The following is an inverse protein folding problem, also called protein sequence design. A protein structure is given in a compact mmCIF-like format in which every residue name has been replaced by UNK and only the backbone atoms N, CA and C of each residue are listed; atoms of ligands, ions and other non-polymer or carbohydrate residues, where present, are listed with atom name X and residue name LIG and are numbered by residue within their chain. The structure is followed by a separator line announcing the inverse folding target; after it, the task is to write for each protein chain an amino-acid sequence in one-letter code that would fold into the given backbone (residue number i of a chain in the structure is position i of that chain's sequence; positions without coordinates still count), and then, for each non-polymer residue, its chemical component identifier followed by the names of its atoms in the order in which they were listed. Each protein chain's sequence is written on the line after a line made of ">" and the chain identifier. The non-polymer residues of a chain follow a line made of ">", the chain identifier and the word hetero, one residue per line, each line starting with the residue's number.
data_IF_252080526749
#
_entry.id   IF_252080526749
#
_cell.length_a   1.000
_cell.length_b   1.000
_cell.length_c   1.000
_cell.angle_alpha   90.00
_cell.angle_beta   90.00
_cell.angle_gamma   90.00
#
_symmetry.space_group_name_H-M   'P 1'
#
loop_
_entity.id
_entity.type
_entity.pdbx_description
1 polymer ?
#
# COMPACT_ATOMS: atom_id res chain seq x y z
N UNK A 1 4.58 3.33 7.90
CA UNK A 1 5.29 3.96 6.96
C UNK A 1 5.46 5.31 7.94
N UNK A 2 6.30 5.57 9.01
CA UNK A 2 6.22 7.06 9.46
C UNK A 2 6.86 8.53 8.43
N UNK A 3 5.94 8.93 8.49
CA UNK A 3 6.42 10.84 7.68
C UNK A 3 7.56 11.29 8.26
N UNK A 4 8.30 11.08 7.38
CA UNK A 4 9.60 11.52 7.58
C UNK A 4 9.81 13.10 7.09
N UNK A 5 9.25 13.90 7.96
CA UNK A 5 9.35 15.36 8.28
C UNK A 5 11.03 15.67 8.30
N UNK A 6 11.41 17.06 7.71
CA UNK A 6 12.38 17.35 7.83
C UNK A 6 13.28 17.37 9.07
N UNK A 7 12.45 17.62 10.16
CA UNK A 7 12.94 17.90 11.57
C UNK A 7 13.61 16.70 11.61
N UNK A 8 12.71 15.49 11.36
CA UNK A 8 13.26 14.08 11.96
C UNK A 8 14.35 13.83 10.89
N UNK A 9 14.65 14.22 9.90
CA UNK A 9 15.91 14.24 9.11
C UNK A 9 17.10 14.56 10.03
N UNK A 10 17.01 16.40 10.30
CA UNK A 10 17.99 16.74 11.13
C UNK A 10 18.61 16.45 12.50
N UNK A 11 17.40 15.72 13.12
CA UNK A 11 17.16 15.08 14.18
C UNK A 11 18.17 13.90 14.48
N UNK A 12 17.98 12.66 13.21
CA UNK A 12 18.80 11.59 12.91
C UNK A 12 20.02 12.16 12.31
N UNK A 13 20.10 12.94 11.65
CA UNK A 13 22.00 13.49 11.45
C UNK A 13 22.27 13.88 12.38
N UNK A 14 22.32 14.83 13.42
CA UNK A 14 22.01 15.11 14.53
C UNK A 14 22.84 14.00 15.47
N UNK A 15 21.66 12.99 15.69
CA UNK A 15 21.99 12.10 16.42
C UNK A 15 23.40 10.63 15.47
N UNK A 16 23.51 10.96 14.57
CA UNK A 16 24.71 10.26 14.14
C UNK A 16 26.43 10.74 14.01
N UNK A 17 26.05 12.19 14.30
CA UNK A 17 27.28 12.80 14.38
C UNK A 17 27.74 13.09 15.71
N UNK A 18 26.30 12.82 16.58
CA UNK A 18 26.93 13.06 18.12
C UNK A 18 27.51 11.40 18.99
N UNK A 19 26.67 10.35 18.21
CA UNK A 19 26.95 9.21 18.71
C UNK A 19 27.65 8.48 17.33
N UNK A 20 28.84 8.31 17.63
CA UNK A 20 29.51 6.97 16.95
C UNK A 20 28.50 5.62 16.26
N UNK A 21 27.76 5.71 16.45
CA UNK A 21 26.25 4.92 16.39
C UNK A 21 25.79 4.62 15.47
N UNK A 22 26.38 3.40 14.62
CA UNK A 22 26.19 2.64 12.99
C UNK A 22 24.52 2.44 13.59
N UNK A 23 23.66 2.52 13.98
CA UNK A 23 22.05 2.76 13.80
C UNK A 23 21.50 3.98 12.65
N UNK A 24 22.01 5.38 13.02
CA UNK A 24 21.74 6.51 12.72
C UNK A 24 22.43 6.71 10.59
N UNK A 25 23.91 6.40 11.02
CA UNK A 25 24.14 6.29 9.64
C UNK A 25 23.79 5.07 8.98
N UNK A 26 23.25 3.86 9.38
CA UNK A 26 22.19 3.14 8.56
C UNK A 26 21.27 3.33 8.03
N UNK A 27 20.83 4.18 9.07
CA UNK A 27 19.26 4.87 8.50
C UNK A 27 19.62 6.03 7.31
N UNK A 28 20.23 6.71 7.82
CA UNK A 28 20.38 7.45 6.22
C UNK A 28 20.92 7.25 5.21
N UNK A 29 21.93 6.29 5.36
CA UNK A 29 22.26 5.20 4.34
C UNK A 29 20.98 4.85 3.35
N UNK A 30 20.20 4.26 4.14
CA UNK A 30 18.84 3.13 3.68
C UNK A 30 18.35 4.29 3.24
N UNK A 31 18.26 5.44 3.81
CA UNK A 31 17.09 6.79 3.52
C UNK A 31 17.64 7.36 1.94
N UNK A 32 19.30 7.45 1.88
CA UNK A 32 19.98 7.90 0.53
C UNK A 32 19.87 6.28 -0.65
N UNK A 33 19.36 5.16 0.12
CA UNK A 33 19.54 4.20 -1.05
C UNK A 33 18.29 4.00 -1.86
N UNK A 34 16.56 4.80 -0.94
CA UNK A 34 15.47 4.40 -1.10
C UNK A 34 15.27 5.71 -2.41
N UNK A 35 15.53 7.12 -1.67
CA UNK A 35 15.55 8.11 -2.85
C UNK A 35 16.58 7.92 -4.37
N UNK A 36 17.67 7.06 -4.19
CA UNK A 36 18.05 6.90 -5.36
C UNK A 36 17.51 5.66 -6.28
N UNK A 37 17.10 4.97 -5.74
CA UNK A 37 16.38 4.15 -6.61
C UNK A 37 14.84 4.83 -7.10
N UNK A 38 14.49 5.79 -6.44
CA UNK A 38 13.17 6.79 -6.89
C UNK A 38 13.47 7.09 -8.09
N UNK A 39 14.76 7.77 -7.90
CA UNK A 39 15.22 9.17 -8.95
C UNK A 39 15.86 8.32 -10.66
N UNK A 40 16.25 7.22 -9.81
CA UNK A 40 16.47 6.49 -10.79
C UNK A 40 15.90 5.81 -11.53
N UNK A 41 14.65 5.60 -10.99
CA UNK A 41 13.34 4.75 -11.79
C UNK A 41 12.55 5.60 -11.80
N UNK A 42 12.86 6.79 -11.51
CA UNK A 42 11.69 8.21 -11.87
C UNK A 42 10.67 7.67 -13.46
N UNK A 43 11.20 7.67 -14.80
CA UNK A 43 10.24 7.56 -15.63
C UNK A 43 9.97 6.52 -15.98
N UNK A 44 10.20 5.35 -15.02
CA UNK A 44 9.52 4.16 -15.28
C UNK A 44 8.45 3.18 -15.63
N UNK A 45 7.71 3.23 -16.50
CA UNK A 45 6.36 3.04 -16.23
C UNK A 45 5.91 1.59 -16.40
N UNK A 46 4.27 1.61 -15.50
CA UNK A 46 4.11 -0.27 -15.71
C UNK A 46 4.09 -0.57 -17.10
N UNK A 47 3.28 -1.73 -17.09
CA UNK A 47 2.71 -2.17 -18.62
C UNK A 47 1.32 -2.25 -18.20
N UNK A 48 0.47 -2.11 -19.38
CA UNK A 48 -1.34 -1.46 -18.69
C UNK A 48 -1.57 -2.86 -18.01
N UNK A 49 -1.28 -4.26 -18.58
CA UNK A 49 -1.92 -5.36 -17.75
C UNK A 49 -2.16 -4.76 -16.39
N UNK A 50 -0.35 -4.42 -15.91
CA UNK A 50 -0.29 -4.21 -14.11
C UNK A 50 -1.15 -3.12 -13.33
N UNK A 51 -1.69 -2.14 -14.94
CA UNK A 51 -2.12 -1.23 -14.39
C UNK A 51 -3.77 -1.69 -14.60
N UNK A 52 -4.30 -2.86 -15.16
CA UNK A 52 -5.69 -3.02 -14.69
C UNK A 52 -5.76 -4.17 -13.58
N UNK A 53 -4.62 -5.03 -12.99
CA UNK A 53 -4.57 -5.84 -12.12
C UNK A 53 -4.76 -4.76 -10.48
N UNK A 54 -3.82 -3.62 -10.79
CA UNK A 54 -3.66 -2.69 -9.93
C UNK A 54 -5.06 -2.25 -9.50
N UNK A 55 -5.81 -1.36 -10.41
CA UNK A 55 -6.91 -0.66 -10.57
C UNK A 55 -8.39 -2.15 -9.81
N UNK A 56 -8.12 -3.28 -10.07
CA UNK A 56 -8.90 -4.45 -9.62
C UNK A 56 -8.56 -4.40 -8.29
N UNK A 57 -6.97 -4.24 -7.52
CA UNK A 57 -6.95 -4.50 -6.45
C UNK A 57 -7.50 -3.59 -5.47
N UNK A 58 -7.11 -1.93 -5.91
CA UNK A 58 -7.33 -0.66 -5.38
C UNK A 58 -8.95 -0.62 -4.92
N UNK A 59 -9.72 -0.98 -6.25
CA UNK A 59 -11.36 -1.49 -6.08
C UNK A 59 -11.57 -2.25 -5.33
N UNK A 60 -11.00 -3.36 -4.89
CA UNK A 60 -11.46 -4.80 -3.84
C UNK A 60 -11.56 -3.61 -2.72
N UNK A 61 -10.32 -3.81 -2.37
CA UNK A 61 -9.86 -2.92 -0.63
C UNK A 61 -10.54 -1.73 -0.62
N UNK A 62 -10.72 -1.17 -1.47
CA UNK A 62 -11.61 -0.09 -0.84
C UNK A 62 -13.61 0.00 -0.79
N UNK A 63 -13.35 -0.95 -2.43
CA UNK A 63 -14.92 -1.07 -2.59
C UNK A 63 -15.31 -0.15 -3.41
N UNK A 64 -14.48 0.68 -4.11
CA UNK A 64 -14.56 2.28 -5.07
C UNK A 64 -14.86 1.18 -6.73
N UNK A 65 -15.52 1.67 -8.07
CA UNK A 65 -15.35 0.87 -9.07
C UNK A 65 -14.03 1.64 -9.47
N UNK A 66 -12.79 1.69 -9.53
CA UNK A 66 -11.61 2.26 -9.81
C UNK A 66 -11.09 1.44 -11.45
N UNK A 67 -11.55 1.82 -12.36
CA UNK A 67 -10.98 2.00 -13.85
C UNK A 67 -9.59 1.96 -14.21
N UNK A 68 -9.37 1.31 -15.57
CA UNK A 68 -7.47 1.57 -15.80
C UNK A 68 -7.47 3.20 -15.71
N UNK A 69 -8.60 3.72 -16.10
CA UNK A 69 -7.97 5.58 -16.43
C UNK A 69 -7.94 5.87 -15.15
N UNK A 70 -8.81 5.77 -13.99
CA UNK A 70 -8.62 6.32 -13.01
C UNK A 70 -7.61 5.77 -11.60
N UNK A 71 -6.55 4.30 -12.02
CA UNK A 71 -5.59 4.38 -11.29
C UNK A 71 -4.60 4.78 -12.47
N UNK A 72 -4.60 4.77 -13.85
CA UNK A 72 -3.38 5.29 -14.38
C UNK A 72 -2.87 6.89 -13.46
N UNK A 73 -4.22 7.76 -13.59
CA UNK A 73 -4.54 8.93 -12.93
C UNK A 73 -3.98 9.18 -11.21
N UNK A 74 -4.61 7.90 -10.60
CA UNK A 74 -3.87 7.87 -9.37
C UNK A 74 -2.26 7.80 -9.17
N UNK A 75 -1.79 6.74 -10.25
CA UNK A 75 -0.14 6.30 -10.02
C UNK A 75 0.60 7.43 -10.60
N UNK A 76 0.26 8.27 -11.63
CA UNK A 76 0.76 9.58 -11.99
C UNK A 76 1.18 10.63 -10.91
N UNK A 77 -0.20 10.60 -10.05
CA UNK A 77 -0.03 11.39 -8.69
C UNK A 77 0.55 10.81 -7.43
N UNK A 78 0.98 9.29 -7.86
CA UNK A 78 1.26 8.90 -6.53
C UNK A 78 2.79 7.87 -7.15
N UNK A 79 3.33 8.83 -7.56
CA UNK A 79 4.89 8.05 -8.17
C UNK A 79 5.52 6.65 -7.62
N UNK A 80 5.82 6.85 -5.94
CA UNK A 80 6.15 5.79 -5.14
C UNK A 80 5.66 4.63 -5.88
N UNK A 81 4.30 4.49 -6.30
CA UNK A 81 3.57 3.49 -5.89
C UNK A 81 3.88 3.02 -7.63
N UNK A 82 3.51 4.12 -8.67
CA UNK A 82 4.15 3.62 -10.15
C UNK A 82 5.34 2.61 -10.19
N UNK A 83 6.25 3.77 -9.80
CA UNK A 83 7.35 2.96 -9.77
C UNK A 83 7.49 1.39 -9.43
N UNK A 84 7.15 1.50 -7.90
CA UNK A 84 7.19 0.10 -7.42
C UNK A 84 6.64 -1.25 -8.08
N UNK A 85 5.76 -0.80 -8.90
CA UNK A 85 4.53 -1.34 -10.05
C UNK A 85 5.76 -1.83 -10.74
N UNK A 86 5.98 -0.35 -11.87
CA UNK A 86 6.61 -1.12 -12.64
C UNK A 86 8.02 -1.71 -12.29
N UNK A 87 8.53 -1.52 -11.10
CA UNK A 87 10.02 -2.33 -10.78
C UNK A 87 9.95 -3.65 -10.57
N UNK A 88 9.01 -4.38 -9.90
CA UNK A 88 8.68 -5.29 -8.95
C UNK A 88 7.45 -5.84 -9.93
N UNK A 89 6.80 -5.51 -11.02
CA UNK A 89 6.24 -6.43 -12.47
C UNK A 89 5.21 -7.15 -11.73
N UNK A 90 4.71 -6.96 -10.05
CA UNK A 90 3.70 -7.72 -9.23
C UNK A 90 3.22 -7.49 -8.22
N UNK A 91 1.93 -7.04 -8.79
CA UNK A 91 0.51 -6.73 -8.13
C UNK A 91 0.27 -7.72 -6.80
N UNK A 92 0.50 -8.67 -6.35
CA UNK A 92 0.94 -9.61 -5.18
C UNK A 92 1.95 -8.81 -4.27
N UNK A 93 2.91 -8.97 -4.63
CA UNK A 93 4.02 -7.83 -3.67
C UNK A 93 3.82 -7.36 -3.02
N UNK A 94 4.13 -7.59 -1.63
CA UNK A 94 3.58 -6.41 -0.28
C UNK A 94 3.78 -5.30 -0.59
N UNK A 95 5.28 -4.66 -1.00
CA UNK A 95 5.34 -3.50 -1.26
C UNK A 95 4.52 -2.59 -1.80
N UNK A 96 4.21 -3.46 -3.36
CA UNK A 96 2.96 -2.73 -4.09
C UNK A 96 1.94 -2.80 -3.56
N UNK A 97 1.44 -3.32 -2.90
CA UNK A 97 -0.01 -3.64 -2.14
C UNK A 97 0.11 -2.13 -1.47
N UNK A 98 0.73 -2.26 -0.55
CA UNK A 98 0.95 -1.41 0.95
C UNK A 98 0.99 0.00 -0.12
N UNK A 99 1.68 0.29 -1.23
CA UNK A 99 1.99 1.45 -1.53
C UNK A 99 0.67 2.37 -2.24
N UNK A 100 -0.23 0.91 -2.77
CA UNK A 100 -1.30 1.31 -3.73
C UNK A 100 -2.50 1.55 -2.72
N UNK A 101 -2.63 1.15 -1.61
CA UNK A 101 -3.65 0.53 -0.24
C UNK A 101 -3.45 2.18 -0.37
N UNK A 102 -1.92 3.20 0.28
CA UNK A 102 -1.78 4.34 1.03
C UNK A 102 -2.15 5.20 -0.13
N UNK A 103 -2.01 4.90 -1.56
CA UNK A 103 -2.45 6.11 -2.72
C UNK A 103 -3.77 6.27 -2.66
N UNK A 104 -4.76 5.03 -2.31
CA UNK A 104 -6.34 5.41 -2.22
C UNK A 104 -6.70 6.22 -0.56
N UNK A 105 -6.32 5.55 0.59
CA UNK A 105 -6.19 6.22 1.75
C UNK A 105 -5.89 7.67 1.43
N UNK A 106 -5.09 8.16 1.32
CA UNK A 106 -4.20 9.05 1.02
C UNK A 106 -4.94 10.25 0.51
N UNK A 107 -5.31 9.80 -1.06
CA UNK A 107 -6.53 10.43 -1.97
C UNK A 107 -7.23 10.26 -1.55
N UNK A 108 -8.49 10.05 -0.70
CA UNK A 108 -9.51 10.43 -0.60
C UNK A 108 -9.72 10.65 1.23
N UNK A 109 -9.01 10.29 2.13
CA UNK A 109 -8.80 10.76 3.23
C UNK A 109 -7.48 11.77 3.89
N UNK A 110 -6.38 11.51 3.27
CA UNK A 110 -5.20 12.34 3.26
C UNK A 110 -4.49 11.39 4.81
N UNK A 111 -4.84 10.44 4.80
CA UNK A 111 -4.20 9.38 5.85
C UNK A 111 -3.41 8.00 5.16
N UNK A 112 -2.57 7.58 5.71
CA UNK A 112 -2.50 6.11 5.58
C UNK A 112 -3.65 4.92 5.54
N UNK A 113 -3.26 4.23 5.02
CA UNK A 113 -4.07 2.88 5.22
C UNK A 113 -3.90 1.86 6.80
N UNK A 114 -5.39 1.54 7.23
CA UNK A 114 -4.68 1.22 8.79
C UNK A 114 -4.32 0.29 8.65
N UNK A 115 -3.44 -0.26 9.87
CA UNK A 115 -2.62 -1.81 9.92
C UNK A 115 -3.27 -2.19 10.78
N UNK A 116 -3.04 -3.24 11.14
CA UNK A 116 -3.50 -4.36 12.42
C UNK A 116 -3.36 -3.95 13.69
N UNK A 117 -2.14 -3.07 13.31
CA UNK A 117 -1.36 -2.39 15.38
C UNK A 117 -2.45 -1.06 15.46
N UNK A 118 -3.39 -0.33 14.51
CA UNK A 118 -4.02 0.78 14.84
C UNK A 118 -5.29 0.47 15.72
N UNK A 119 -5.82 -0.61 16.00
CA UNK A 119 -7.03 -0.82 16.68
C UNK A 119 -8.08 0.00 16.41
N UNK A 120 -8.44 0.51 15.18
CA UNK A 120 -9.31 1.08 14.26
C UNK A 120 -10.05 0.16 14.17
N UNK A 121 -11.72 0.43 13.83
CA UNK A 121 -13.10 -0.18 13.15
C UNK A 121 -12.32 0.50 11.78
N UNK A 122 -12.10 -0.76 11.01
CA UNK A 122 -11.76 -1.04 9.55
C UNK A 122 -13.44 -0.66 9.08
N UNK A 123 -14.48 -1.25 9.46
CA UNK A 123 -15.39 -0.97 8.46
C UNK A 123 -16.07 0.47 8.77
N UNK A 124 -15.74 1.42 9.75
CA UNK A 124 -15.53 2.94 9.93
C UNK A 124 -15.41 3.46 8.75
N UNK A 125 -13.80 2.84 8.62
CA UNK A 125 -12.73 3.84 7.91
C UNK A 125 -13.08 3.31 6.35
N UNK A 126 -13.79 2.30 6.35
CA UNK A 126 -14.22 2.19 4.49
C UNK A 126 -15.30 2.74 4.36
N UNK A 127 -16.02 2.92 5.23
CA UNK A 127 -17.45 3.59 5.06
C UNK A 127 -16.96 5.02 4.85
N UNK A 128 -16.40 6.11 5.48
CA UNK A 128 -15.64 7.47 5.86
C UNK A 128 -14.97 7.08 4.34
N UNK A 129 -14.16 6.54 3.95
CA UNK A 129 -13.42 6.61 2.82
C UNK A 129 -14.64 6.75 1.43
N UNK A 130 -15.27 5.68 1.38
CA UNK A 130 -16.51 5.41 0.30
C UNK A 130 -17.30 6.79 0.37
N UNK A 131 -17.94 7.32 1.79
CA UNK A 131 -18.34 8.54 1.69
C UNK A 131 -17.66 10.18 0.81
N UNK A 132 -16.62 10.08 1.64
CA UNK A 132 -15.79 10.93 1.04
C UNK A 132 -15.24 10.97 -0.85
N UNK A 133 -14.96 9.76 -0.92
CA UNK A 133 -14.91 8.92 -2.77
C UNK A 133 -16.42 9.65 -3.38
N UNK A 134 -17.58 8.91 -2.92
CA UNK A 134 -19.21 9.78 -3.62
C UNK A 134 -19.31 10.81 -3.27
N UNK A 135 -18.59 11.88 -1.97
CA UNK A 135 -18.72 12.82 -2.65
C UNK A 135 -18.02 14.22 -3.72
N UNK A 136 -16.82 13.29 -3.95
CA UNK A 136 -15.65 13.62 -5.04
C UNK A 136 -16.52 13.02 -6.51
N UNK A 137 -17.73 12.48 -6.17
CA UNK A 137 -17.99 12.01 -7.81
C UNK A 137 -17.87 10.45 -8.00
N UNK A 138 -17.43 9.81 -7.34
CA UNK A 138 -16.67 8.49 -7.69
C UNK A 138 -17.85 7.33 -7.59
N UNK A 139 -17.80 6.31 -8.32
CA UNK A 139 -19.08 5.41 -7.79
C UNK A 139 -18.23 4.28 -6.76
N UNK A 140 -18.84 4.00 -5.88
CA UNK A 140 -18.69 2.60 -5.21
C UNK A 140 -19.28 1.13 -5.54
N UNK A 141 -18.73 0.41 -5.21
CA UNK A 141 -19.33 -0.72 -5.49
C UNK A 141 -20.98 -1.09 -4.74
N UNK A 142 -21.59 -1.57 -5.19
CA UNK A 142 -23.04 -1.96 -3.85
C UNK A 142 -22.36 -2.56 -2.83
N UNK A 143 -22.83 -2.63 -2.02
CA UNK A 143 -22.32 -3.29 -0.40
C UNK A 143 -22.31 -4.65 -0.76
N UNK A 144 -20.88 -5.58 -1.15
CA UNK A 144 -21.22 -6.72 -1.46
C UNK A 144 -19.84 -6.96 -0.09
N UNK A 145 -19.96 -8.28 0.45
CA UNK A 145 -19.28 -8.72 1.41
C UNK A 145 -17.56 -8.79 0.75
N UNK A 146 -17.12 -7.72 1.27
CA UNK A 146 -15.69 -8.35 0.97
C UNK A 146 -15.16 -9.41 2.14
N UNK A 147 -15.40 -10.69 1.60
CA UNK A 147 -14.45 -11.71 2.56
C UNK A 147 -12.92 -11.97 1.70
N UNK A 148 -12.13 -11.30 1.79
CA UNK A 148 -11.31 -11.33 1.33
C UNK A 148 -9.88 -10.59 1.99
N UNK A 149 -9.38 -11.07 3.25
CA UNK A 149 -8.17 -10.42 3.51
C UNK A 149 -8.02 -10.89 5.09
N UNK A 150 -9.05 -12.08 5.46
CA UNK A 150 -7.98 -13.30 6.34
C UNK A 150 -8.08 -15.22 6.44
N UNK A 151 -8.49 -15.28 4.56
CA UNK A 151 -8.60 -16.32 4.41
C UNK A 151 -6.65 -17.55 4.33
N UNK A 152 -5.67 -16.16 4.23
CA UNK A 152 -4.35 -17.06 3.73
C UNK A 152 -3.54 -17.47 5.19
N UNK A 153 -4.30 -17.80 6.03
CA UNK A 153 -3.63 -18.56 7.21
C UNK A 153 -5.00 -19.85 7.65
N UNK A 154 -5.63 -20.24 7.02
CA UNK A 154 -6.82 -21.18 7.85
C UNK A 154 -7.14 -22.34 6.47
N UNK A 155 -7.02 -21.97 5.41
CA UNK A 155 -6.75 -23.60 4.42
C UNK A 155 -5.80 -24.41 4.45
N UNK A 156 -4.99 -23.95 4.82
CA UNK A 156 -3.52 -25.10 5.01
C UNK A 156 -4.15 -26.17 6.32
N UNK A 157 -4.99 -25.69 7.32
CA UNK A 157 -4.82 -26.67 8.87
C UNK A 157 -6.05 -27.40 8.59
N UNK A 158 -6.94 -27.33 7.71
CA UNK A 158 -7.99 -28.51 7.22
C UNK A 158 -7.74 -29.19 5.95
N UNK A 159 -6.57 -29.05 5.30
CA UNK A 159 -6.35 -30.35 4.46
C UNK A 159 -5.18 -31.48 5.02
N UNK A 160 -4.46 -31.01 6.22
CA UNK A 160 -3.53 -32.06 7.24
C UNK A 160 -4.53 -32.50 7.65
N UNK A 161 -5.16 -32.16 8.35
CA UNK A 161 -6.53 -32.72 9.43
C UNK A 161 -7.17 -34.03 8.89
N UNK A 162 -7.34 -34.05 7.82
CA UNK A 162 -8.44 -35.12 6.82
C UNK A 162 -7.68 -36.52 6.16
N UNK A 163 -6.62 -36.31 6.33
CA UNK A 163 -5.72 -37.58 5.74
C UNK A 163 -4.97 -38.58 7.10
N UNK A 164 -5.66 -38.52 7.90
CA UNK A 164 -5.48 -39.30 8.98
C UNK A 164 -6.48 -40.27 9.55
N UNK A 165 -7.32 -39.83 9.42
CA UNK A 165 -8.78 -41.22 9.86
C UNK A 165 -9.53 -41.61 8.63
N UNK A 166 -8.97 -42.63 8.00
CA UNK A 166 -9.38 -43.87 7.57
C UNK A 166 -7.93 -44.50 7.30
N UNK A 167 -8.40 -45.52 8.26
CA UNK A 167 -7.57 -46.99 8.52
C UNK A 167 -8.60 -47.86 9.15
#
# INVERSE_FOLDING_TARGET
>A
MHVDTPRHILHLASLAELAGGNDAAFRLRLRRETACFHYELRDLEPETLLIEDAAAFMSAISGLLIGEEEARALLTLYPTARIRLAAYRDTADLEVREALAFCVAHFFLGCRWPSVHDRLDHDAFLALLRDQARLAGWRCAPPATVNFLLDGAGQDARREAGTHASR
#
